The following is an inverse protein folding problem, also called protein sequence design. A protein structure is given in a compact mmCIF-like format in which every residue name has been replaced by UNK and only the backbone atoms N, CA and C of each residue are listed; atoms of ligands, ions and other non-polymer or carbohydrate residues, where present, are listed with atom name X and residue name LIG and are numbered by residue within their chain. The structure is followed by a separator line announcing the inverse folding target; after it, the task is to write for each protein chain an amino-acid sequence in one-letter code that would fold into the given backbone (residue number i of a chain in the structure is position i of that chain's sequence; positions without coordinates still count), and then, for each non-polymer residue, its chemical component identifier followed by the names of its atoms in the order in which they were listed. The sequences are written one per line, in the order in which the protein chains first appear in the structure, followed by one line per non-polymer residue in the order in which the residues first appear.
data_IF_207120283152
#
_entry.id   IF_207120283152
#
_cell.length_a   1.000
_cell.length_b   1.000
_cell.length_c   1.000
_cell.angle_alpha   90.00
_cell.angle_beta   90.00
_cell.angle_gamma   90.00
#
_symmetry.space_group_name_H-M   'P 1'
#
loop_
_entity.id
_entity.type
_entity.pdbx_description
1 polymer ?
#
# COMPACT_ATOMS: atom_id res chain seq x y z
N UNK A 1 15.69 -11.61 11.52
CA UNK A 1 15.84 -10.24 12.83
C UNK A 1 15.50 -10.84 14.26
N UNK A 2 16.72 -11.15 15.53
CA UNK A 2 16.73 -11.48 16.53
C UNK A 2 16.89 -13.13 16.40
N UNK A 3 17.33 -13.73 15.22
CA UNK A 3 17.25 -15.25 14.94
C UNK A 3 15.70 -15.50 14.36
N UNK A 4 15.05 -14.38 13.92
CA UNK A 4 14.06 -14.79 13.25
C UNK A 4 13.95 -14.94 11.56
N UNK A 5 13.95 -16.37 11.81
CA UNK A 5 13.62 -16.13 9.49
C UNK A 5 12.78 -15.58 9.14
N UNK A 6 12.59 -14.51 8.88
CA UNK A 6 11.53 -13.68 8.21
C UNK A 6 11.83 -14.62 6.52
N UNK A 7 11.21 -15.56 6.05
CA UNK A 7 11.34 -15.97 4.73
C UNK A 7 10.68 -14.61 3.65
N UNK A 8 9.48 -14.78 4.31
CA UNK A 8 8.66 -13.52 3.36
C UNK A 8 8.46 -12.32 2.95
N UNK A 9 9.14 -12.10 3.91
CA UNK A 9 9.52 -10.42 4.25
C UNK A 9 8.05 -9.53 4.70
N UNK A 10 7.52 -8.53 4.47
CA UNK A 10 6.32 -7.88 4.13
C UNK A 10 4.96 -8.50 3.06
N UNK A 11 5.60 -9.71 2.50
CA UNK A 11 4.68 -9.95 0.96
C UNK A 11 3.18 -10.28 1.55
N UNK A 12 2.63 -11.36 2.68
CA UNK A 12 1.96 -11.26 3.58
C UNK A 12 0.85 -10.63 3.90
N UNK A 13 1.48 -9.28 4.11
CA UNK A 13 0.84 -8.16 4.64
C UNK A 13 0.32 -7.21 3.30
N UNK A 14 1.73 -7.17 2.05
CA UNK A 14 1.05 -6.51 1.70
C UNK A 14 0.07 -7.06 -0.02
N UNK A 15 -0.07 -8.55 0.13
CA UNK A 15 -0.93 -9.07 -0.38
C UNK A 15 -2.55 -8.86 -0.29
N UNK A 16 -2.46 -8.80 1.13
CA UNK A 16 -3.52 -8.00 1.97
C UNK A 16 -4.34 -6.99 2.16
N UNK A 17 -3.02 -6.33 1.91
CA UNK A 17 -3.16 -4.48 1.79
C UNK A 17 -3.62 -4.38 0.11
N UNK A 18 -3.09 -4.70 -0.67
CA UNK A 18 -4.01 -4.74 -2.31
C UNK A 18 -5.19 -4.93 -2.12
N UNK A 19 -5.65 -6.04 -1.76
CA UNK A 19 -7.10 -6.37 -2.07
C UNK A 19 -7.62 -5.60 -0.72
N UNK A 20 -7.52 -5.25 0.23
CA UNK A 20 -7.95 -4.37 1.13
C UNK A 20 -8.02 -2.57 0.13
N UNK A 21 -6.79 -1.87 -0.25
CA UNK A 21 -6.70 -1.13 -0.73
C UNK A 21 -7.88 -1.53 -1.84
N UNK A 22 -7.84 -2.26 -2.41
CA UNK A 22 -9.10 -1.80 -3.97
C UNK A 22 -10.48 -2.28 -3.39
N UNK A 23 -10.56 -2.59 -2.29
CA UNK A 23 -11.88 -2.85 -1.87
C UNK A 23 -12.83 -1.52 -1.42
N UNK A 24 -11.18 -0.27 -0.51
CA UNK A 24 -11.79 0.15 -0.05
C UNK A 24 -12.38 1.57 -1.26
N UNK A 25 -11.23 1.85 -2.09
CA UNK A 25 -11.35 2.65 -3.28
C UNK A 25 -12.91 2.01 -3.89
N UNK A 26 -13.29 0.86 -4.20
CA UNK A 26 -14.37 0.57 -4.69
C UNK A 26 -15.63 0.82 -3.77
N UNK A 27 -15.39 0.64 -2.64
CA UNK A 27 -16.59 0.80 -1.84
C UNK A 27 -17.08 2.00 -1.98
N UNK A 28 -15.87 3.45 -1.50
CA UNK A 28 -16.11 4.66 -2.02
C UNK A 28 -16.95 4.98 -3.35
N UNK A 29 -16.50 4.42 -4.54
CA UNK A 29 -17.17 4.42 -5.43
C UNK A 29 -18.45 4.05 -5.71
N UNK A 30 -18.63 2.76 -4.80
CA UNK A 30 -19.97 2.32 -5.30
C UNK A 30 -21.09 2.76 -4.35
N UNK A 31 -20.84 3.42 -3.45
CA UNK A 31 -21.44 4.38 -2.68
C UNK A 31 -22.02 5.84 -3.31
N UNK A 32 -20.86 6.05 -4.05
CA UNK A 32 -20.83 7.60 -5.05
C UNK A 32 -21.91 7.58 -5.89
N UNK A 33 -22.38 6.44 -6.20
CA UNK A 33 -22.60 6.46 -8.03
C UNK A 33 -22.81 6.22 -8.91
N UNK A 34 -21.19 6.49 -9.21
CA UNK A 34 -20.78 7.04 -10.30
C UNK A 34 -20.53 5.95 -11.65
N UNK A 35 -20.06 6.03 -12.47
CA UNK A 35 -20.10 5.04 -13.83
C UNK A 35 -19.07 4.12 -13.40
N UNK A 36 -19.22 3.27 -13.98
CA UNK A 36 -18.01 1.82 -13.45
C UNK A 36 -17.02 1.79 -14.47
N UNK A 37 -16.93 3.22 -15.71
CA UNK A 37 -16.09 3.68 -16.25
C UNK A 37 -15.14 4.25 -15.48
N UNK A 38 -15.36 5.33 -14.77
CA UNK A 38 -15.04 6.19 -13.83
C UNK A 38 -14.20 5.25 -12.54
N UNK A 39 -15.37 4.26 -12.01
CA UNK A 39 -14.39 3.79 -10.85
C UNK A 39 -13.22 2.69 -11.18
N UNK A 40 -13.32 2.00 -12.61
CA UNK A 40 -12.57 1.36 -13.23
C UNK A 40 -10.92 2.31 -13.29
N UNK A 41 -11.65 2.99 -13.85
CA UNK A 41 -10.47 4.00 -14.06
C UNK A 41 -9.69 4.54 -12.72
N UNK A 42 -10.38 4.88 -11.68
CA UNK A 42 -10.02 5.79 -10.32
C UNK A 42 -9.15 4.06 -9.88
N UNK A 43 -9.85 2.86 -9.81
CA UNK A 43 -8.98 2.13 -9.39
C UNK A 43 -7.83 1.74 -9.85
N UNK A 44 -7.47 1.72 -10.92
CA UNK A 44 -6.29 1.06 -11.88
C UNK A 44 -5.46 2.01 -11.24
N UNK A 45 -5.59 3.57 -11.27
CA UNK A 45 -4.92 4.61 -12.01
C UNK A 45 -3.91 4.73 -10.24
N UNK A 46 -5.16 4.29 -9.30
CA UNK A 46 -4.36 4.86 -7.39
C UNK A 46 -4.19 3.71 -6.58
N UNK A 47 -4.37 2.30 -7.60
CA UNK A 47 -3.67 1.38 -6.83
C UNK A 47 -3.00 0.59 -7.58
N UNK A 48 -2.21 1.39 -8.72
CA UNK A 48 -0.94 1.13 -9.65
C UNK A 48 0.51 1.06 -8.95
N UNK A 49 0.97 -0.33 -8.70
CA UNK A 49 2.47 -0.13 -8.17
C UNK A 49 3.37 1.44 -8.68
N UNK A 50 3.11 1.90 -10.11
CA UNK A 50 3.72 3.08 -10.40
C UNK A 50 3.54 4.06 -9.64
N UNK A 51 1.54 4.49 -9.21
CA UNK A 51 1.52 5.17 -8.34
C UNK A 51 2.31 5.24 -6.82
N UNK A 52 1.47 4.18 -6.34
CA UNK A 52 2.01 3.13 -4.67
C UNK A 52 3.78 3.73 -4.77
N UNK A 53 4.82 3.32 -5.72
CA UNK A 53 6.27 3.99 -5.35
C UNK A 53 5.98 5.53 -5.69
N UNK A 54 5.41 5.86 -6.10
CA UNK A 54 5.81 7.60 -6.20
C UNK A 54 4.74 8.19 -4.93
N UNK A 55 3.81 8.09 -4.31
CA UNK A 55 3.35 8.41 -3.24
C UNK A 55 4.19 7.35 -1.88
N UNK A 56 4.85 6.71 -2.01
CA UNK A 56 5.43 6.41 -0.63
C UNK A 56 7.06 6.82 -0.63
N UNK A 57 7.55 7.11 -1.86
CA UNK A 57 8.77 7.76 -1.95
C UNK A 57 8.63 9.16 -1.49
N UNK A 58 7.31 10.38 -2.16
CA UNK A 58 6.71 11.25 -1.70
C UNK A 58 6.51 11.36 -0.58
N UNK A 59 5.78 10.53 0.25
CA UNK A 59 5.84 10.18 2.03
C UNK A 59 7.43 10.18 2.81
N UNK A 60 8.30 9.52 1.89
CA UNK A 60 9.91 9.43 2.92
C UNK A 60 10.01 8.20 3.54
N UNK A 61 8.87 6.87 3.08
CA UNK A 61 9.17 6.15 3.18
C UNK A 61 10.59 5.34 3.17
N UNK A 62 11.01 5.43 1.84
CA UNK A 62 12.48 5.02 2.16
C UNK A 62 13.61 4.57 2.94
N UNK A 63 13.19 5.84 3.92
CA UNK A 63 14.41 5.54 5.29
C UNK A 63 13.86 4.70 6.16
N UNK A 64 12.71 4.19 5.80
CA UNK A 64 11.84 3.37 7.19
C UNK A 64 11.81 1.77 6.30
N UNK A 65 12.48 1.38 5.20
CA UNK A 65 12.85 0.09 4.51
C UNK A 65 13.86 -0.52 5.13
N UNK A 66 13.96 -1.83 5.35
CA UNK A 66 14.90 -2.98 5.96
C UNK A 66 15.49 -2.67 4.49
N UNK A 67 16.56 -2.80 4.10
CA UNK A 67 17.56 -2.82 2.54
C UNK A 67 18.29 -4.06 3.03
N UNK A 68 18.49 -4.91 1.75
CA UNK A 68 19.88 -5.73 2.31
C UNK A 68 20.90 -5.19 1.82
N UNK A 69 22.18 -5.80 2.71
CA UNK A 69 22.76 -4.87 2.82
C UNK A 69 24.00 -4.82 1.44
N UNK A 70 23.78 -5.66 0.34
CA UNK A 70 23.98 -5.39 -0.48
C UNK A 70 23.53 -4.29 -1.79
N UNK A 71 22.58 -3.76 -1.47
CA UNK A 71 22.04 -2.41 -2.36
C UNK A 71 22.90 -0.68 -1.75
N UNK A 72 23.80 -0.94 -2.96
CA UNK A 72 24.44 0.48 -2.99
C UNK A 72 23.49 0.94 -3.34
N UNK A 73 23.77 2.34 -3.31
CA UNK A 73 22.73 3.86 -3.26
C UNK A 73 21.84 3.85 -2.67
N UNK A 74 20.93 3.67 -1.44
CA UNK A 74 20.16 3.67 -0.90
C UNK A 74 18.72 3.50 -1.54
N UNK A 75 19.10 2.97 -3.11
CA UNK A 75 17.58 2.91 -3.87
C UNK A 75 16.75 1.67 -3.38
N UNK A 76 15.80 2.40 -3.35
CA UNK A 76 14.33 0.99 -3.48
C UNK A 76 14.10 1.00 -4.63
N UNK A 77 13.84 0.01 -5.04
CA UNK A 77 13.22 -0.73 -6.47
C UNK A 77 11.65 -0.46 -6.12
N UNK A 78 10.88 0.31 -7.39
CA UNK A 78 9.52 0.64 -7.60
C UNK A 78 8.89 -0.81 -6.95
N UNK A 79 8.92 -1.80 -6.90
CA UNK A 79 8.36 -3.28 -6.21
C UNK A 79 8.15 -3.19 -5.10
N UNK A 80 9.53 -3.01 -4.35
CA UNK A 80 9.85 -2.71 -3.16
C UNK A 80 9.18 -1.65 -2.53
N UNK A 81 9.26 -0.69 -2.91
CA UNK A 81 8.23 0.55 -2.06
C UNK A 81 6.90 0.38 -2.11
N UNK A 82 6.24 -0.16 -3.70
CA UNK A 82 4.90 -0.06 -4.43
C UNK A 82 4.06 -1.42 -2.52
N UNK A 83 4.79 -2.28 -2.98
CA UNK A 83 4.80 -3.43 -1.88
C UNK A 83 4.81 -3.23 -0.24
N UNK A 84 5.43 -2.20 -0.26
CA UNK A 84 5.90 -1.96 1.80
C UNK A 84 4.45 -0.66 1.80
N UNK A 85 3.86 0.18 0.62
CA UNK A 85 3.07 0.90 1.01
C UNK A 85 1.44 0.04 0.80
N UNK A 86 1.47 -1.01 0.08
CA UNK A 86 0.59 -2.03 0.53
C UNK A 86 0.38 -2.86 1.93
N UNK A 87 1.77 -2.94 2.34
CA UNK A 87 1.60 -3.62 3.47
C UNK A 87 1.96 -3.05 4.55
N UNK A 88 2.00 -1.66 4.61
CA UNK A 88 1.13 -0.58 5.33
C UNK A 88 -0.45 -0.51 5.59
N UNK A 89 -1.09 -0.50 4.30
CA UNK A 89 -2.26 -0.88 4.32
C UNK A 89 -3.13 -1.57 4.50
N UNK A 90 -2.44 -3.14 4.63
CA UNK A 90 -2.56 -4.52 5.38
C UNK A 90 -2.07 -4.12 6.81
N UNK A 91 -1.57 -3.68 7.26
CA UNK A 91 -1.13 -3.49 8.90
C UNK A 91 -1.91 -2.65 9.17
N UNK A 92 -2.12 -1.46 9.01
CA UNK A 92 -3.31 -0.68 9.09
C UNK A 92 -4.72 -1.54 9.53
N UNK A 93 -5.31 -2.27 8.25
CA UNK A 93 -6.55 -3.12 8.12
C UNK A 93 -6.44 -4.22 9.77
N UNK A 94 -5.34 -5.05 9.66
CA UNK A 94 -5.49 -5.76 10.89
C UNK A 94 -5.01 -5.19 12.06
N UNK A 95 -4.16 -4.16 12.64
CA UNK A 95 -4.56 -3.45 13.85
C UNK A 95 -5.64 -2.74 14.06
N UNK A 96 -6.44 -2.29 13.59
CA UNK A 96 -7.85 -1.73 13.15
C UNK A 96 -8.84 -2.55 13.51
N UNK A 97 -8.49 -4.13 14.15
CA UNK A 97 -9.83 -4.64 13.66
C UNK A 97 -10.52 -4.95 12.75
N UNK A 98 -10.01 -4.75 11.57
CA UNK A 98 -10.43 -4.86 10.14
C UNK A 98 -11.51 -3.35 9.94
N UNK A 99 -10.83 -2.41 10.42
CA UNK A 99 -11.85 -1.18 10.14
C UNK A 99 -11.45 -0.49 8.65
N UNK A 100 -12.68 -0.67 7.62
CA UNK A 100 -12.32 0.35 6.17
C UNK A 100 -11.82 1.48 6.43
N UNK A 101 -12.73 2.08 7.52
CA UNK A 101 -12.32 3.53 8.01
C UNK A 101 -11.13 4.20 7.70
N UNK A 102 -10.26 2.97 9.00
CA UNK A 102 -9.04 3.34 9.25
C UNK A 102 -7.96 2.97 8.36
N UNK A 103 -8.83 2.12 7.57
CA UNK A 103 -7.78 2.23 5.75
C UNK A 103 -7.92 3.48 5.22
N UNK A 104 -9.22 3.98 5.31
CA UNK A 104 -9.50 5.15 4.00
C UNK A 104 -8.69 6.56 4.87
N UNK A 105 -8.58 6.51 6.17
CA UNK A 105 -7.79 7.50 6.73
C UNK A 105 -6.20 7.32 6.53
N UNK A 106 -5.62 5.97 6.79
CA UNK A 106 -4.40 5.79 6.33
C UNK A 106 -4.42 6.07 4.93
N UNK A 107 -5.03 5.94 3.38
CA UNK A 107 -5.12 6.08 2.57
C UNK A 107 -4.50 7.77 2.25
N UNK A 108 -5.83 8.37 2.67
CA UNK A 108 -5.63 9.74 2.95
C UNK A 108 -4.42 10.11 3.53
N UNK A 109 -3.82 10.18 4.23
CA UNK A 109 -2.48 10.24 5.22
C UNK A 109 -1.32 9.79 4.48
N UNK A 110 -1.29 8.80 3.64
CA UNK A 110 -0.42 8.69 2.82
C UNK A 110 -0.64 9.53 1.29
N UNK A 111 -1.64 10.05 0.90
CA UNK A 111 -2.22 10.84 0.35
C UNK A 111 -2.30 9.83 -1.08
N UNK A 112 -2.85 8.61 -1.13
CA UNK A 112 -3.52 7.73 -2.71
C UNK A 112 -4.75 8.06 -2.35
N UNK A 113 -5.55 9.09 -1.70
CA UNK A 113 -7.04 9.76 -2.45
C UNK A 113 -6.72 10.98 -1.45
#
# INVERSE_FOLDING_TARGET
IGGRKITDGNKRLAMLGDSVLQLALLNDWFVGGDSRGTGSTSLRTISSNHNLNKRGQAFGLRKFINKHRSVVDDLVPQRTMSATVEALIGAVFVDSNQSLKDVKIAMKGLGLV
#
